data_IF_474161523803
#
_entry.id   IF_474161523803
#
_cell.length_a   1.000
_cell.length_b   1.000
_cell.length_c   1.000
_cell.angle_alpha   90.00
_cell.angle_beta   90.00
_cell.angle_gamma   90.00
#
_symmetry.space_group_name_H-M   'P 1'
#
loop_
_entity.id
_entity.type
_entity.pdbx_description
1 polymer ?
#
# COMPACT_ATOMS: atom_id res chain seq x y z
N UNK A 1 0.56 1.20 2.14
CA UNK A 1 -0.71 1.63 2.42
C UNK A 1 -0.62 3.57 2.34
N UNK A 2 0.65 3.89 2.51
CA UNK A 2 1.13 5.35 2.30
C UNK A 2 0.48 5.91 0.25
N UNK A 3 -0.03 4.68 -0.11
CA UNK A 3 -0.13 4.81 -1.59
C UNK A 3 -1.47 5.46 -1.29
N UNK A 4 -2.28 5.65 -0.47
CA UNK A 4 -3.84 5.67 -0.10
C UNK A 4 -3.79 6.82 0.57
N UNK A 5 -3.20 7.11 1.99
CA UNK A 5 -3.45 8.19 2.64
C UNK A 5 -1.43 9.15 3.22
N UNK A 6 -1.67 10.30 3.11
CA UNK A 6 -0.29 10.68 3.47
C UNK A 6 0.07 10.15 5.06
N UNK A 7 1.32 9.76 5.44
CA UNK A 7 1.43 9.97 6.49
C UNK A 7 2.58 11.66 7.03
N UNK A 8 2.05 12.36 7.25
CA UNK A 8 3.00 13.65 7.61
C UNK A 8 4.40 13.63 7.61
N UNK A 9 4.84 12.90 8.69
CA UNK A 9 5.89 12.31 9.40
C UNK A 9 7.00 11.65 7.80
N UNK A 10 6.42 11.25 7.07
CA UNK A 10 7.08 10.62 5.62
C UNK A 10 6.42 11.23 4.42
N UNK A 11 5.96 12.30 4.92
CA UNK A 11 5.09 13.10 3.70
C UNK A 11 5.45 13.31 2.51
N UNK A 12 7.32 13.52 2.11
CA UNK A 12 7.46 13.04 0.50
C UNK A 12 7.72 11.46 0.18
N UNK A 13 8.07 10.58 0.67
CA UNK A 13 7.58 9.01 0.70
C UNK A 13 6.46 8.80 0.47
N UNK A 14 5.05 9.46 1.20
CA UNK A 14 4.02 8.95 0.74
C UNK A 14 3.15 9.33 -0.83
N UNK A 15 3.79 10.64 -1.51
CA UNK A 15 4.21 11.57 -2.23
C UNK A 15 4.46 10.30 -3.61
N UNK A 16 5.45 9.64 -2.95
CA UNK A 16 6.27 9.26 -4.00
C UNK A 16 5.41 7.43 -4.23
N UNK A 17 4.60 7.11 -3.32
CA UNK A 17 3.85 5.76 -3.46
C UNK A 17 2.58 5.99 -3.74
N UNK A 18 1.70 7.76 -3.31
CA UNK A 18 0.58 7.88 -4.51
C UNK A 18 1.13 8.18 -5.73
N UNK A 19 2.08 8.42 -6.43
CA UNK A 19 2.13 8.41 -7.79
C UNK A 19 2.78 7.30 -8.13
N UNK A 20 3.33 6.06 -7.71
CA UNK A 20 3.28 4.91 -8.03
C UNK A 20 2.14 4.01 -8.06
N UNK A 21 1.40 4.38 -7.23
CA UNK A 21 -0.31 3.21 -7.49
C UNK A 21 -1.13 4.23 -8.34
N UNK A 22 -1.24 5.65 -9.17
CA UNK A 22 -1.45 6.18 -10.06
C UNK A 22 -0.48 5.65 -11.52
N UNK A 23 0.54 5.42 -11.29
CA UNK A 23 1.46 4.96 -12.75
C UNK A 23 0.84 3.46 -12.56
N UNK A 24 0.56 2.69 -11.52
CA UNK A 24 0.04 1.34 -12.01
C UNK A 24 -1.01 1.21 -13.09
N UNK A 25 -2.03 2.28 -12.43
CA UNK A 25 -3.44 2.09 -12.95
C UNK A 25 -2.94 2.70 -14.68
N UNK A 26 -1.99 3.81 -14.69
CA UNK A 26 -1.96 4.11 -16.32
C UNK A 26 -1.47 2.21 -17.29
N UNK A 27 -0.38 2.24 -16.85
CA UNK A 27 0.36 0.94 -17.15
C UNK A 27 -0.75 0.03 -17.65
N UNK A 28 -1.47 -0.46 -16.28
CA UNK A 28 -2.43 -1.81 -16.32
C UNK A 28 -3.00 -1.65 -17.57
N UNK A 29 -3.85 -0.50 -17.77
CA UNK A 29 -4.63 0.06 -19.09
C UNK A 29 -3.94 0.13 -20.26
N UNK A 30 -2.72 0.48 -20.24
CA UNK A 30 -2.05 0.78 -21.26
C UNK A 30 -1.69 -1.24 -22.28
N UNK A 31 -1.30 -1.61 -20.83
CA UNK A 31 -1.36 -3.60 -20.98
C UNK A 31 -2.25 -3.72 -20.95
N UNK A 32 -3.47 -3.53 -21.69
CA UNK A 32 -4.53 -4.26 -21.12
C UNK A 32 -4.82 -5.01 -22.36
N UNK A 33 -4.48 -4.58 -23.86
CA UNK A 33 -4.41 -5.15 -25.02
C UNK A 33 -3.33 -6.31 -25.30
N UNK A 34 -2.66 -6.07 -24.47
CA UNK A 34 -1.58 -7.27 -24.29
C UNK A 34 -1.92 -8.79 -23.13
N UNK A 35 -2.74 -8.18 -23.04
CA UNK A 35 -2.78 -9.37 -21.47
C UNK A 35 -2.43 -9.53 -20.63
N UNK A 36 -1.49 -8.32 -20.56
CA UNK A 36 -0.52 -8.34 -19.00
C UNK A 36 -1.13 -7.90 -17.89
N UNK A 37 -0.91 -8.91 -17.04
CA UNK A 37 -2.14 -8.06 -15.73
C UNK A 37 -0.33 -7.53 -14.81
N UNK A 38 -0.71 -6.59 -14.29
CA UNK A 38 -0.10 -5.41 -13.67
C UNK A 38 -0.62 -5.49 -12.15
N UNK A 39 -0.18 -5.86 -11.18
CA UNK A 39 -0.65 -6.00 -9.66
C UNK A 39 0.14 -4.79 -8.85
N UNK A 40 -0.47 -4.66 -8.13
CA UNK A 40 0.17 -3.33 -7.25
C UNK A 40 0.25 -4.15 -5.47
N UNK A 41 0.95 -4.19 -5.12
CA UNK A 41 1.08 -4.74 -4.01
C UNK A 41 1.43 -3.58 -2.71
N UNK A 42 0.46 -3.53 -2.03
CA UNK A 42 0.62 -2.39 -1.00
C UNK A 42 0.25 -2.62 0.41
N UNK A 43 1.46 -2.98 0.89
CA UNK A 43 1.58 -3.66 2.57
C UNK A 43 1.69 -2.55 3.70
N UNK A 44 1.62 -2.48 4.78
CA UNK A 44 2.09 -1.89 5.66
C UNK A 44 3.37 -1.89 6.15
N UNK A 45 3.62 -2.08 7.82
CA UNK A 45 5.07 -2.24 7.88
C UNK A 45 5.39 -3.56 7.66
N UNK A 46 6.21 -3.75 7.23
CA UNK A 46 6.80 -5.06 6.94
C UNK A 46 8.36 -4.64 7.58
N UNK A 47 8.72 -6.01 8.11
CA UNK A 47 10.18 -6.66 8.91
C UNK A 47 11.11 -6.19 7.67
N UNK A 48 11.75 -5.12 7.63
CA UNK A 48 13.29 -4.92 6.73
C UNK A 48 13.92 -4.05 7.71
N UNK A 49 15.25 -4.01 6.95
CA UNK A 49 15.76 -3.08 7.50
C UNK A 49 15.17 -1.36 7.49
N UNK A 50 14.39 -0.96 6.52
CA UNK A 50 14.10 -0.04 6.25
C UNK A 50 13.09 0.47 7.35
N UNK A 51 12.21 -0.67 7.82
CA UNK A 51 11.41 0.03 9.48
C UNK A 51 11.82 -0.79 10.74
N UNK A 52 13.24 -0.83 10.55
CA UNK A 52 13.35 -1.42 11.69
C UNK A 52 13.64 -0.40 13.04
N UNK A 53 13.58 0.40 13.11
CA UNK A 53 13.05 1.85 13.71
C UNK A 53 11.27 1.92 13.85
N UNK A 54 10.45 1.22 13.47
CA UNK A 54 8.71 1.00 13.54
C UNK A 54 8.92 0.49 14.74
N UNK A 55 8.11 0.63 15.65
CA UNK A 55 7.75 0.26 17.05
C UNK A 55 6.44 -0.71 16.74
N UNK A 56 5.77 -0.53 15.95
CA UNK A 56 4.19 -1.44 16.07
C UNK A 56 4.39 -2.55 15.27
N UNK A 57 3.09 -3.48 15.10
CA UNK A 57 3.41 -4.67 14.28
C UNK A 57 3.85 -4.28 12.78
N UNK A 58 4.65 -5.54 12.83
CA UNK A 58 5.39 -5.37 11.15
C UNK A 58 5.15 -7.19 10.33
N UNK A 59 4.54 -6.98 9.58
CA UNK A 59 4.32 -7.99 8.59
C UNK A 59 5.66 -8.50 8.10
N UNK A 60 5.70 -10.10 8.05
CA UNK A 60 6.91 -11.17 7.80
C UNK A 60 7.39 -10.65 5.99
N UNK A 61 8.39 -10.65 5.86
CA UNK A 61 8.46 -10.43 4.42
C UNK A 61 8.25 -11.47 3.53
N UNK A 62 8.50 -12.59 4.23
CA UNK A 62 7.47 -13.97 3.52
C UNK A 62 6.29 -14.04 2.83
N UNK A 63 5.50 -13.26 4.03
CA UNK A 63 3.89 -13.69 4.20
C UNK A 63 3.68 -12.59 3.21
N UNK A 64 4.15 -11.07 2.24
CA UNK A 64 4.04 -10.00 1.57
C UNK A 64 4.52 -10.84 0.06
N UNK A 65 5.33 -12.00 0.17
CA UNK A 65 6.08 -12.55 -0.95
C UNK A 65 4.48 -13.22 -1.91
N UNK A 66 4.16 -14.06 0.03
CA UNK A 66 3.44 -15.33 -0.88
C UNK A 66 1.70 -14.46 -0.96
N UNK A 67 1.52 -13.39 -0.51
CA UNK A 67 0.19 -13.01 -0.82
C UNK A 67 0.40 -12.26 -1.79
N UNK A 68 1.57 -12.08 -2.83
CA UNK A 68 1.62 -11.60 -4.26
C UNK A 68 1.60 -12.72 -5.02
N UNK A 69 2.17 -13.47 -4.83
CA UNK A 69 1.68 -14.80 -5.34
C UNK A 69 0.25 -15.02 -5.72
N UNK A 70 -0.39 -15.30 -4.65
CA UNK A 70 -1.47 -16.15 -5.19
C UNK A 70 -2.63 -14.48 -5.69
N UNK A 71 -1.96 -13.34 -5.27
CA UNK A 71 -2.91 -11.87 -6.06
C UNK A 71 -2.50 -12.47 -7.60
N UNK A 72 -1.22 -12.73 -8.32
CA UNK A 72 -1.13 -13.18 -9.52
C UNK A 72 -1.82 -14.55 -10.10
N UNK A 73 -1.52 -15.11 -9.37
CA UNK A 73 -2.53 -16.29 -9.74
C UNK A 73 -3.88 -15.79 -9.54
N UNK A 74 -4.70 -15.34 -8.48
CA UNK A 74 -6.29 -14.90 -9.08
C UNK A 74 -6.52 -14.25 -9.62
N UNK A 75 -5.84 -13.39 -10.22
CA UNK A 75 -5.99 -12.14 -11.05
C UNK A 75 -6.66 -10.92 -10.00
N UNK A 76 -6.04 -10.54 -8.78
CA UNK A 76 -6.20 -9.76 -7.90
C UNK A 76 -5.09 -8.21 -8.26
N UNK A 77 -5.55 -7.07 -8.83
CA UNK A 77 -4.89 -5.80 -9.19
C UNK A 77 -4.42 -5.50 -8.27
N UNK A 78 -4.69 -5.45 -7.16
CA UNK A 78 -4.45 -4.18 -5.63
C UNK A 78 -4.68 -5.00 -4.72
N UNK A 79 -3.72 -5.41 -4.05
CA UNK A 79 -3.36 -6.50 -2.96
C UNK A 79 -2.68 -5.53 -1.66
N UNK A 80 -3.46 -5.74 -0.93
CA UNK A 80 -3.37 -4.95 0.84
C UNK A 80 -3.00 -6.49 1.44
N UNK A 81 -1.59 -6.82 1.60
CA UNK A 81 -1.71 -7.41 2.28
C UNK A 81 -1.43 -7.35 4.22
N UNK A 82 -2.10 -8.31 4.98
CA UNK A 82 -2.02 -8.31 6.62
C UNK A 82 -2.69 -7.28 6.97
N UNK A 83 -3.06 -7.31 8.22
CA UNK A 83 -4.24 -6.74 9.11
C UNK A 83 -4.23 -5.10 8.86
N UNK A 84 -2.67 -4.22 9.10
CA UNK A 84 -2.93 -2.71 8.81
C UNK A 84 -3.57 -2.23 7.29
N UNK A 85 -2.85 -3.32 6.26
CA UNK A 85 -3.31 -2.73 5.24
C UNK A 85 -4.32 -3.03 4.96
N UNK A 86 -5.42 -4.25 5.16
CA UNK A 86 -6.47 -4.44 4.79
C UNK A 86 -7.41 -3.49 5.89
N UNK A 87 -7.25 -2.73 6.90
CA UNK A 87 -8.02 -1.82 8.00
C UNK A 87 -7.44 -0.93 7.59
N UNK A 88 -6.67 0.09 6.55
CA UNK A 88 -6.56 1.31 6.13
C UNK A 88 -6.87 0.97 4.51
N UNK A 89 -7.34 -0.02 3.85
CA UNK A 89 -8.03 0.29 2.53
C UNK A 89 -9.31 -0.02 2.82
N UNK A 90 -9.92 -0.72 3.55
CA UNK A 90 -11.22 -0.66 3.89
C UNK A 90 -11.88 0.47 4.72
N UNK A 91 -11.11 1.31 5.28
CA UNK A 91 -11.39 2.66 6.12
C UNK A 91 -11.42 3.42 5.19
N UNK A 92 -10.31 3.62 4.32
CA UNK A 92 -10.30 4.60 3.01
C UNK A 92 -11.21 4.13 2.01
N UNK A 93 -11.59 3.17 1.62
CA UNK A 93 -12.46 2.91 0.58
C UNK A 93 -14.54 3.55 1.34
N UNK A 94 -14.10 3.41 2.64
CA UNK A 94 -15.75 4.13 3.45
C UNK A 94 -15.70 5.06 3.66
N UNK A 95 -14.50 6.04 4.25
CA UNK A 95 -14.27 7.44 4.21
C UNK A 95 -13.44 7.36 4.36
N UNK A 96 -12.76 8.17 2.88
CA UNK A 96 -11.08 8.37 3.23
C UNK A 96 -11.06 9.74 4.09
N UNK A 97 -11.98 10.40 4.27
CA UNK A 97 -11.12 11.62 4.96
C UNK A 97 -10.79 11.37 6.48
N UNK A 98 -11.97 10.62 6.96
CA UNK A 98 -11.90 10.09 8.17
C UNK A 98 -10.46 9.14 8.55
N UNK A 99 -9.86 8.18 7.37
CA UNK A 99 -8.60 7.72 7.54
C UNK A 99 -7.45 8.86 7.53
N UNK A 100 -7.81 10.10 6.59
CA UNK A 100 -6.64 11.54 6.43
C UNK A 100 -6.34 11.82 7.70
N UNK A 101 -7.63 11.85 8.30
CA UNK A 101 -7.91 12.66 10.25
C UNK A 101 -6.99 12.06 10.75
N UNK A 102 -7.06 10.49 11.19
CA UNK A 102 -6.57 9.60 11.75
C UNK A 102 -5.16 9.34 11.26
N UNK A 103 -4.28 9.86 10.47
CA UNK A 103 -2.76 10.10 10.07
C UNK A 103 -2.53 10.95 10.01
N UNK A 104 -3.37 12.09 10.16
CA UNK A 104 -2.79 13.87 10.15
C UNK A 104 -2.19 13.59 11.73
N UNK A 105 -2.40 13.20 12.59
CA UNK A 105 -1.85 13.56 13.93
C UNK A 105 0.10 13.21 13.60
N UNK A 106 0.56 12.61 12.96
CA UNK A 106 1.58 12.09 13.16
C UNK A 106 2.06 13.09 12.31
N UNK A 107 2.40 14.42 12.67
CA UNK A 107 3.20 15.60 11.95
C UNK A 107 4.85 15.46 12.36
N UNK A 108 5.55 15.68 11.64
CA UNK A 108 7.23 16.36 12.00
C UNK A 108 7.48 17.01 13.17
N UNK A 109 8.53 16.39 13.71
CA UNK A 109 8.88 17.14 14.57
C UNK A 109 8.64 16.76 16.37
#
# INVERSE_FOLDING_TARGET
ILSLVNLPASGSYSVSKAAAYSMNQGVRAELASQKTNVIGVMPGAVDTDMAKDFEGPKEKPLDIAQAAVRAIEDGVEDVFPGDMAQAVSQGHAQDAKAVEKEFSVYVPG
#
